data_IF_291058959200
#
_entry.id   IF_291058959200
#
_cell.length_a   1.000
_cell.length_b   1.000
_cell.length_c   1.000
_cell.angle_alpha   90.00
_cell.angle_beta   90.00
_cell.angle_gamma   90.00
#
_symmetry.space_group_name_H-M   'P 1'
#
loop_
_entity.id
_entity.type
_entity.pdbx_description
1 polymer ?
#
# COMPACT_ATOMS: atom_id res chain seq x y z
N UNK A 1 -0.08 -1.90 10.52
CA UNK A 1 0.58 -0.83 11.13
C UNK A 1 0.79 0.30 10.73
N UNK A 2 0.54 1.73 11.63
CA UNK A 2 0.77 2.79 10.99
C UNK A 2 2.00 3.01 9.76
N UNK A 3 2.69 2.40 9.98
CA UNK A 3 4.04 2.37 9.12
C UNK A 3 3.51 1.85 7.90
N UNK A 4 3.26 0.79 7.81
CA UNK A 4 2.88 -0.09 6.25
C UNK A 4 1.64 0.98 5.65
N UNK A 5 0.77 2.01 6.24
CA UNK A 5 0.03 2.70 5.69
C UNK A 5 0.50 3.97 5.48
N UNK A 6 1.42 4.51 6.27
CA UNK A 6 1.88 5.63 5.95
C UNK A 6 3.21 5.56 4.56
N UNK A 7 3.28 4.69 4.49
CA UNK A 7 3.72 3.80 3.17
C UNK A 7 3.06 4.16 1.30
N UNK A 8 2.12 2.82 2.09
CA UNK A 8 0.84 3.26 1.32
C UNK A 8 0.44 4.29 0.52
N UNK A 9 0.45 5.11 1.73
CA UNK A 9 -0.36 6.66 0.89
C UNK A 9 1.09 7.63 0.26
N UNK A 10 2.29 7.33 0.39
CA UNK A 10 3.52 7.73 -0.24
C UNK A 10 3.20 7.34 -1.69
N UNK A 11 3.18 6.03 -1.51
CA UNK A 11 3.09 5.87 -2.88
C UNK A 11 1.42 5.94 -3.92
N UNK A 12 0.34 6.39 -3.02
CA UNK A 12 -0.67 6.60 -3.39
C UNK A 12 -0.09 8.03 -3.84
N UNK A 13 0.32 8.85 -3.17
CA UNK A 13 1.16 10.35 -3.74
C UNK A 13 1.61 10.32 -4.63
N UNK A 14 2.65 9.87 -4.49
CA UNK A 14 3.45 9.55 -6.06
C UNK A 14 2.90 9.23 -6.93
N UNK A 15 1.81 8.51 -7.09
CA UNK A 15 0.35 7.90 -8.49
C UNK A 15 0.11 9.61 -8.32
N UNK A 16 0.39 10.55 -8.97
CA UNK A 16 -0.73 11.56 -9.28
C UNK A 16 -1.32 11.20 -9.95
N UNK A 17 -1.80 10.69 -11.19
CA UNK A 17 -2.78 10.56 -11.93
C UNK A 17 -3.79 9.23 -11.92
N UNK A 18 -5.05 9.25 -12.32
CA UNK A 18 -6.18 8.61 -12.03
C UNK A 18 -5.80 7.33 -12.55
N UNK A 19 -5.45 7.66 -14.17
CA UNK A 19 -5.33 6.35 -14.96
C UNK A 19 -3.86 5.35 -14.38
N UNK A 20 -2.71 6.60 -13.89
CA UNK A 20 -1.55 5.84 -13.20
C UNK A 20 -2.24 4.96 -12.02
N UNK A 21 -2.54 5.33 -10.92
CA UNK A 21 -3.42 4.79 -9.91
C UNK A 21 -4.00 3.45 -10.60
N UNK A 22 -4.88 3.75 -11.02
CA UNK A 22 -5.62 2.12 -12.01
C UNK A 22 -4.50 1.31 -12.33
N UNK A 23 -3.59 1.63 -13.51
CA UNK A 23 -2.56 0.77 -14.02
C UNK A 23 -1.92 -0.17 -13.04
N UNK A 24 -1.15 0.73 -11.86
CA UNK A 24 -0.52 0.09 -11.01
C UNK A 24 -1.45 -0.76 -10.18
N UNK A 25 -2.23 -0.09 -9.61
CA UNK A 25 -3.35 -1.45 -8.62
C UNK A 25 -3.48 -2.57 -9.53
N UNK A 26 -3.93 -2.23 -10.96
CA UNK A 26 -4.30 -3.70 -11.84
C UNK A 26 -2.64 -5.42 -11.85
N UNK A 27 -1.47 -3.81 -12.03
CA UNK A 27 -0.55 -4.92 -11.66
C UNK A 27 -0.27 -5.49 -10.84
N UNK A 28 -1.16 -5.04 -9.68
CA UNK A 28 -0.42 -5.34 -8.54
C UNK A 28 -1.44 -6.27 -7.84
N UNK A 29 -2.44 -6.91 -8.86
CA UNK A 29 -3.66 -7.82 -8.84
C UNK A 29 -4.85 -6.88 -8.05
N UNK A 30 -5.04 -6.26 -7.87
CA UNK A 30 -6.36 -5.12 -7.87
C UNK A 30 -7.25 -5.37 -8.24
N UNK A 31 -8.34 -5.41 -8.14
CA UNK A 31 -9.51 -5.80 -9.42
C UNK A 31 -10.02 -4.60 -9.45
N UNK A 32 -10.17 -4.67 -10.82
CA UNK A 32 -10.41 -3.47 -11.73
C UNK A 32 -11.77 -2.40 -11.36
N UNK A 33 -13.07 -2.64 -11.28
CA UNK A 33 -13.55 -2.28 -10.52
C UNK A 33 -13.31 -0.96 -8.94
N UNK A 34 -12.67 -1.77 -8.27
CA UNK A 34 -12.22 -1.28 -7.05
C UNK A 34 -11.10 -0.65 -7.12
N UNK A 35 -10.24 -0.92 -8.26
CA UNK A 35 -9.09 0.13 -8.48
C UNK A 35 -9.31 1.00 -9.12
N UNK A 36 -10.31 1.66 -9.81
CA UNK A 36 -11.31 2.50 -10.47
C UNK A 36 -12.01 3.27 -9.29
N UNK A 37 -12.81 2.60 -8.88
CA UNK A 37 -13.37 3.40 -7.64
C UNK A 37 -12.52 4.24 -6.74
N UNK A 38 -11.48 3.80 -6.28
CA UNK A 38 -10.73 4.12 -5.61
C UNK A 38 -9.49 5.15 -6.16
N UNK A 39 -9.42 5.06 -7.11
CA UNK A 39 -8.05 6.38 -8.08
C UNK A 39 -8.77 7.59 -8.39
N UNK A 40 -10.05 7.45 -8.46
CA UNK A 40 -10.87 8.88 -8.82
C UNK A 40 -11.52 9.25 -7.40
N UNK A 41 -11.45 8.82 -6.60
CA UNK A 41 -12.08 9.17 -5.07
C UNK A 41 -12.03 10.40 -4.92
N UNK A 42 -12.70 11.68 -4.56
CA UNK A 42 -12.18 13.01 -3.97
C UNK A 42 -11.46 12.78 -2.34
N UNK A 43 -11.10 11.12 -1.64
CA UNK A 43 -11.02 10.91 -0.40
C UNK A 43 -9.65 11.74 -0.31
N UNK A 44 -8.92 11.99 0.61
CA UNK A 44 -7.88 12.28 0.83
C UNK A 44 -7.21 10.70 0.95
N UNK A 45 -6.17 11.21 0.90
CA UNK A 45 -4.34 10.22 0.73
C UNK A 45 -4.54 9.15 1.98
N UNK A 46 -4.34 9.87 3.14
CA UNK A 46 -4.55 9.06 4.41
C UNK A 46 -5.91 8.27 4.06
N UNK A 47 -7.05 8.59 4.11
CA UNK A 47 -8.16 7.79 3.96
C UNK A 47 -8.28 7.03 2.92
N UNK A 48 -7.18 6.81 1.58
CA UNK A 48 -7.41 5.92 0.48
C UNK A 48 -6.50 4.80 0.98
N UNK A 49 -5.04 5.56 1.51
CA UNK A 49 -4.43 4.22 2.25
C UNK A 49 -4.85 3.36 2.61
N UNK A 50 -5.92 3.14 3.27
CA UNK A 50 -7.32 2.07 4.14
C UNK A 50 -7.77 1.60 3.17
N UNK A 51 -7.91 1.79 1.95
CA UNK A 51 -8.81 1.08 0.71
C UNK A 51 -8.91 -0.36 0.85
N UNK A 52 -9.81 -0.98 0.17
CA UNK A 52 -9.76 -2.36 0.01
C UNK A 52 -8.58 -2.33 -1.24
N UNK A 53 -8.73 -1.72 -2.06
CA UNK A 53 -8.00 -1.34 -3.53
C UNK A 53 -6.21 -1.48 -3.02
N UNK A 54 -6.17 -0.34 -1.85
CA UNK A 54 -4.98 -0.17 -1.85
C UNK A 54 -4.40 -1.17 -1.10
N UNK A 55 -5.10 -2.59 0.42
CA UNK A 55 -4.26 -3.03 0.68
C UNK A 55 -4.16 -4.64 -0.26
N UNK A 56 -5.53 -4.92 -0.99
CA UNK A 56 -5.25 -5.88 -2.09
C UNK A 56 -3.78 -5.79 -2.93
N UNK A 57 -4.07 -4.58 -3.27
CA UNK A 57 -2.43 -4.29 -4.19
C UNK A 57 -1.07 -4.17 -3.59
N UNK A 58 -1.14 -3.10 -2.87
CA UNK A 58 0.21 -2.65 -2.10
C UNK A 58 0.12 -3.97 -0.44
N UNK A 59 -0.32 -4.77 -1.23
CA UNK A 59 -0.04 -6.29 0.13
C UNK A 59 1.43 -6.08 1.06
N UNK A 60 1.15 -6.62 1.64
CA UNK A 60 2.47 -6.83 3.40
C UNK A 60 3.68 -7.64 2.43
N UNK A 61 3.37 -8.73 2.00
CA UNK A 61 4.08 -9.56 1.19
C UNK A 61 5.14 -8.12 0.13
N UNK A 62 4.08 -7.72 -0.71
CA UNK A 62 4.58 -6.69 -1.83
C UNK A 62 5.54 -5.25 -1.38
N UNK A 63 4.92 -5.65 -0.11
CA UNK A 63 6.02 -3.92 0.80
C UNK A 63 7.44 -4.76 1.16
N UNK A 64 7.47 -5.78 1.66
CA UNK A 64 8.37 -6.73 1.94
C UNK A 64 9.42 -6.72 0.86
N UNK A 65 8.70 -7.07 -0.37
CA UNK A 65 9.82 -7.36 -1.66
C UNK A 65 10.34 -5.99 -1.86
N UNK A 66 9.95 -4.58 -1.51
CA UNK A 66 10.20 -3.18 -2.09
C UNK A 66 11.06 -3.12 -1.17
N UNK A 67 11.33 -3.99 -0.06
CA UNK A 67 12.52 -3.67 0.69
C UNK A 67 12.05 -3.01 2.14
N UNK A 68 10.60 -2.57 2.56
CA UNK A 68 9.76 -2.41 3.86
C UNK A 68 10.43 -3.43 4.83
N UNK A 69 11.07 -3.08 6.14
CA UNK A 69 11.01 -3.81 6.86
C UNK A 69 9.92 -4.26 8.26
N UNK A 70 9.89 -4.94 8.67
CA UNK A 70 8.64 -5.48 10.04
C UNK A 70 9.90 -5.25 11.12
N UNK A 71 9.36 -4.00 11.92
CA UNK A 71 9.50 -3.49 12.78
C UNK A 71 9.70 -4.61 13.83
N UNK A 72 8.02 -5.27 13.55
CA UNK A 72 8.52 -6.30 15.13
C UNK A 72 9.36 -7.44 14.66
N UNK A 73 10.06 -7.60 13.76
CA UNK A 73 10.43 -8.68 13.21
C UNK A 73 12.66 -8.16 13.83
N UNK A 74 12.35 -6.73 13.08
CA UNK A 74 14.00 -6.13 13.90
C UNK A 74 13.82 -6.52 15.39
N UNK A 75 13.00 -6.36 16.23
CA UNK A 75 12.88 -5.84 17.64
C UNK A 75 12.94 -7.36 17.95
N UNK A 76 12.34 -9.15 17.16
CA UNK A 76 12.69 -10.09 17.84
C UNK A 76 13.74 -10.39 17.87
N UNK A 77 14.71 -9.90 16.54
CA UNK A 77 16.12 -10.16 16.28
C UNK A 77 16.94 -9.51 17.24
N UNK A 78 16.50 -8.36 17.66
CA UNK A 78 17.47 -7.50 18.85
C UNK A 78 17.66 -8.72 19.70
N UNK A 79 16.42 -8.50 20.72
CA UNK A 79 16.14 -9.20 21.63
C UNK A 79 16.36 -10.67 22.00
N UNK A 80 17.03 -11.64 20.62
CA UNK A 80 17.65 -12.94 20.69
C UNK A 80 16.10 -13.85 21.02
N UNK A 81 15.12 -13.22 20.54
CA UNK A 81 13.80 -14.36 19.92
C UNK A 81 13.77 -15.27 18.77
N UNK A 82 15.02 -14.80 17.75
CA UNK A 82 15.09 -15.48 16.64
C UNK A 82 15.92 -16.42 16.40
#
# INVERSE_FOLDING_TARGET
SWLRRRVRMCYWKQWRRARTKVGKLLALGTRKREAILTAISRKSYWHLSKSLATQTGMTNAWLASQGLLSIRDLWMKAHGYA
#
